data_IF_703540167789
#
_entry.id   IF_703540167789
#
_cell.length_a   1.000
_cell.length_b   1.000
_cell.length_c   1.000
_cell.angle_alpha   90.00
_cell.angle_beta   90.00
_cell.angle_gamma   90.00
#
_symmetry.space_group_name_H-M   'P 1'
#
loop_
_entity.id
_entity.type
_entity.pdbx_description
1 polymer ?
#
# COMPACT_ATOMS: atom_id res chain seq x y z
N UNK A 1 -2.68 75.84 -8.26
CA UNK A 1 -2.78 74.57 -8.29
C UNK A 1 -3.69 74.01 -7.20
N UNK A 2 -4.56 73.03 -7.63
CA UNK A 2 -5.12 72.28 -6.73
C UNK A 2 -4.75 71.01 -6.15
N UNK A 3 -4.16 70.59 -5.32
CA UNK A 3 -3.88 69.41 -4.80
C UNK A 3 -4.60 68.56 -4.44
N UNK A 4 -5.45 67.62 -4.77
CA UNK A 4 -6.21 66.59 -4.41
C UNK A 4 -5.60 65.24 -3.83
N UNK A 5 -5.53 65.66 -2.33
CA UNK A 5 -5.62 64.59 -1.74
C UNK A 5 -6.28 63.47 -2.01
N UNK A 6 -6.09 61.98 -2.76
CA UNK A 6 -6.72 60.68 -2.72
C UNK A 6 -6.21 59.71 -1.46
N UNK A 7 -6.80 59.52 -0.58
CA UNK A 7 -7.09 58.69 0.34
C UNK A 7 -7.38 57.39 -0.40
N UNK A 8 -6.78 56.41 -0.42
CA UNK A 8 -6.93 55.16 -1.17
C UNK A 8 -7.77 54.36 0.00
N UNK A 9 -9.13 53.97 -0.28
CA UNK A 9 -9.77 53.27 0.73
C UNK A 9 -9.11 52.27 1.17
N UNK A 10 -9.48 52.07 2.80
CA UNK A 10 -9.02 50.23 2.91
C UNK A 10 -9.35 49.52 2.32
N UNK A 11 -8.28 48.35 1.86
CA UNK A 11 -9.29 46.82 1.37
C UNK A 11 -10.07 46.35 2.08
N UNK A 12 -11.24 45.96 2.23
CA UNK A 12 -11.70 45.02 2.74
C UNK A 12 -11.34 43.59 2.68
N UNK A 13 -11.24 42.74 4.07
CA UNK A 13 -10.21 41.84 4.10
C UNK A 13 -11.29 41.05 3.33
N UNK A 14 -10.58 39.94 2.25
CA UNK A 14 -11.20 38.97 1.88
C UNK A 14 -12.34 37.94 2.38
N UNK A 15 -13.52 37.79 1.98
CA UNK A 15 -14.45 36.77 2.85
C UNK A 15 -13.78 35.71 2.95
N UNK A 16 -14.10 35.22 4.54
CA UNK A 16 -13.67 33.97 4.92
C UNK A 16 -14.25 33.34 3.64
N UNK A 17 -12.88 31.93 2.97
CA UNK A 17 -13.76 30.99 2.64
C UNK A 17 -14.80 30.68 3.28
N UNK A 18 -15.57 30.34 2.90
CA UNK A 18 -17.17 29.16 3.24
C UNK A 18 -16.57 28.17 3.95
N UNK A 19 -16.74 27.90 5.41
CA UNK A 19 -16.36 26.53 6.34
C UNK A 19 -16.66 25.39 5.23
N UNK A 20 -15.56 24.92 4.79
CA UNK A 20 -16.04 23.22 4.26
C UNK A 20 -16.98 22.17 4.91
N UNK A 21 -17.89 22.51 3.70
CA UNK A 21 -18.92 21.07 4.54
C UNK A 21 -18.79 19.49 5.38
N UNK A 22 -17.46 19.64 4.84
CA UNK A 22 -16.63 18.64 5.52
C UNK A 22 -15.83 18.43 6.91
N UNK A 23 -16.54 17.22 7.55
CA UNK A 23 -15.99 17.14 8.64
C UNK A 23 -14.73 16.29 8.94
N UNK A 24 -13.32 16.13 9.18
CA UNK A 24 -12.59 15.52 9.70
C UNK A 24 -12.52 14.24 10.20
N UNK A 25 -12.42 12.80 9.71
CA UNK A 25 -12.29 11.55 10.42
C UNK A 25 -11.34 10.97 10.57
N UNK A 26 -10.81 11.14 11.76
CA UNK A 26 -9.67 10.43 12.57
C UNK A 26 -9.74 8.64 12.33
N UNK A 27 -8.91 8.26 11.65
CA UNK A 27 -8.65 7.13 11.43
C UNK A 27 -7.93 6.25 12.96
N UNK A 28 -8.24 4.88 13.15
CA UNK A 28 -7.84 3.92 14.47
C UNK A 28 -8.07 3.07 13.75
N UNK A 29 -7.44 1.81 14.79
CA UNK A 29 -7.51 0.47 15.03
C UNK A 29 -8.59 0.37 15.99
N UNK A 30 -9.43 -1.37 16.14
CA UNK A 30 -9.49 -1.77 17.57
C UNK A 30 -9.30 -3.53 16.62
N UNK A 31 -8.91 -3.81 18.07
CA UNK A 31 -8.67 -5.26 17.98
C UNK A 31 -10.05 -5.84 19.01
N UNK A 32 -11.05 -7.00 18.37
CA UNK A 32 -12.35 -7.25 19.45
C UNK A 32 -11.64 -8.32 20.75
N UNK A 33 -10.58 -8.35 20.40
CA UNK A 33 -9.73 -9.72 21.37
C UNK A 33 -9.73 -8.77 22.83
N UNK A 34 -8.81 -7.33 22.44
CA UNK A 34 -8.64 -6.18 23.06
C UNK A 34 -9.80 -5.39 22.95
N UNK A 35 -11.01 -5.61 23.39
CA UNK A 35 -12.18 -4.21 23.16
C UNK A 35 -12.04 -3.33 23.97
N UNK A 36 -11.35 -2.74 24.46
CA UNK A 36 -10.77 -1.66 25.33
C UNK A 36 -9.97 -0.74 24.80
N UNK A 37 -8.93 -1.35 24.06
CA UNK A 37 -7.79 -0.66 23.75
C UNK A 37 -8.04 -0.22 21.71
N UNK A 38 -8.35 1.30 21.95
CA UNK A 38 -8.36 2.13 20.02
C UNK A 38 -7.19 2.65 20.49
N UNK A 39 -5.92 2.32 18.80
CA UNK A 39 -4.64 2.04 18.86
C UNK A 39 -4.65 3.25 17.96
N UNK A 40 -3.88 4.22 17.46
CA UNK A 40 -3.36 4.91 16.13
C UNK A 40 -2.72 3.79 15.03
N UNK A 41 -2.89 4.51 14.09
CA UNK A 41 -2.31 3.68 12.56
C UNK A 41 -1.15 3.26 12.73
N UNK A 42 -0.47 2.25 12.47
CA UNK A 42 0.98 1.75 12.43
C UNK A 42 1.75 1.75 13.62
N UNK A 43 0.89 1.67 14.51
CA UNK A 43 1.35 0.82 15.89
C UNK A 43 1.81 2.04 17.00
N UNK A 44 1.41 3.09 16.85
CA UNK A 44 1.71 4.44 17.56
C UNK A 44 1.29 4.82 18.77
N UNK A 45 0.70 3.45 19.37
CA UNK A 45 0.02 3.11 20.68
C UNK A 45 -1.28 3.86 20.43
N UNK A 46 -1.86 3.82 21.60
CA UNK A 46 -3.38 4.09 22.14
C UNK A 46 -3.62 5.72 21.70
N UNK A 47 -5.05 5.20 21.28
CA UNK A 47 -5.83 6.74 20.82
C UNK A 47 -7.24 6.82 21.25
N UNK A 48 -7.56 7.89 21.72
CA UNK A 48 -8.84 8.52 22.15
C UNK A 48 -9.47 9.90 21.41
N UNK A 49 -9.37 9.60 19.94
CA UNK A 49 -10.03 10.87 19.46
C UNK A 49 -11.42 11.22 19.54
N UNK A 50 -11.82 12.64 19.29
CA UNK A 50 -12.75 13.46 19.12
C UNK A 50 -13.57 13.56 17.95
N UNK A 51 -14.93 13.20 18.05
CA UNK A 51 -15.72 13.42 16.55
C UNK A 51 -15.92 12.30 15.75
N UNK A 52 -15.81 12.40 14.19
CA UNK A 52 -16.13 11.49 13.82
C UNK A 52 -14.90 10.22 13.88
N UNK A 53 -15.47 8.87 13.56
CA UNK A 53 -14.25 8.00 13.79
C UNK A 53 -14.48 7.12 12.70
N UNK A 54 -13.29 6.34 12.04
CA UNK A 54 -13.20 5.02 11.26
C UNK A 54 -12.38 4.32 11.84
N UNK A 55 -12.52 3.36 12.09
CA UNK A 55 -11.90 2.37 12.65
C UNK A 55 -11.32 0.95 11.87
N UNK A 56 -10.61 0.32 11.55
CA UNK A 56 -10.13 -1.02 11.41
C UNK A 56 -10.01 -2.19 12.34
N UNK A 57 -11.39 -2.81 12.49
CA UNK A 57 -11.45 -3.53 13.59
C UNK A 57 -10.90 -5.36 12.81
N UNK A 58 -10.65 -5.60 13.67
CA UNK A 58 -9.63 -6.90 13.95
C UNK A 58 -10.17 -7.96 14.64
N UNK A 59 -9.99 -9.06 14.32
CA UNK A 59 -9.99 -10.52 15.04
C UNK A 59 -8.89 -10.89 15.50
N UNK A 60 -7.96 -10.76 16.93
CA UNK A 60 -6.99 -11.75 16.92
C UNK A 60 -6.19 -11.16 16.13
N UNK A 61 -5.76 -10.17 15.36
CA UNK A 61 -4.81 -9.07 14.64
C UNK A 61 -5.19 -9.71 13.12
N UNK A 62 -6.24 -10.63 12.80
CA UNK A 62 -7.21 -10.25 11.33
C UNK A 62 -8.17 -9.20 10.98
N UNK A 63 -7.72 -8.97 9.99
CA UNK A 63 -8.62 -7.35 9.66
C UNK A 63 -10.09 -8.11 9.02
N UNK A 64 -11.34 -7.51 9.66
CA UNK A 64 -12.47 -7.82 9.20
C UNK A 64 -13.51 -6.68 8.53
N UNK A 65 -12.71 -5.74 8.75
CA UNK A 65 -13.88 -4.30 7.79
C UNK A 65 -13.38 -3.03 8.46
N UNK A 66 -13.84 -2.26 7.71
CA UNK A 66 -13.65 -1.00 8.07
C UNK A 66 -15.34 -0.49 9.04
N UNK A 67 -14.92 0.35 10.29
CA UNK A 67 -16.38 1.28 10.87
C UNK A 67 -16.42 1.92 11.69
N UNK A 68 -17.87 3.14 11.31
CA UNK A 68 -17.53 4.07 11.92
C UNK A 68 -18.42 4.33 13.05
N UNK A 69 -17.76 5.33 13.69
CA UNK A 69 -18.64 6.13 15.10
C UNK A 69 -18.27 7.21 15.06
N UNK A 70 -18.79 8.17 16.55
CA UNK A 70 -18.64 9.48 16.64
C UNK A 70 -17.76 9.15 18.09
N UNK A 71 -16.23 9.62 18.34
CA UNK A 71 -15.94 10.06 19.65
C UNK A 71 -16.84 11.07 19.93
N UNK A 72 -16.45 10.81 21.73
CA UNK A 72 -16.64 12.06 22.59
C UNK A 72 -15.92 12.07 23.64
N UNK A 73 -15.43 13.47 23.59
CA UNK A 73 -14.35 13.79 24.41
C UNK A 73 -14.34 13.50 25.88
N UNK A 74 -13.10 12.96 26.43
CA UNK A 74 -12.76 12.49 27.41
C UNK A 74 -13.48 11.06 27.98
N UNK A 75 -14.03 10.27 26.97
CA UNK A 75 -14.83 9.14 27.24
C UNK A 75 -14.36 7.97 26.04
N UNK A 76 -12.79 7.23 25.95
CA UNK A 76 -12.18 6.80 25.11
C UNK A 76 -12.82 4.99 25.41
N UNK A 77 -13.40 4.89 26.75
CA UNK A 77 -14.42 3.17 26.95
C UNK A 77 -15.67 3.37 26.23
N UNK A 78 -15.91 4.53 26.05
CA UNK A 78 -17.45 4.71 25.34
C UNK A 78 -17.12 4.42 23.68
N UNK A 79 -16.08 5.57 22.92
CA UNK A 79 -16.19 5.00 21.39
C UNK A 79 -16.03 3.63 21.33
N UNK A 80 -15.22 3.24 22.18
CA UNK A 80 -14.53 1.79 21.97
C UNK A 80 -15.65 0.76 22.01
N UNK A 81 -17.05 1.26 22.88
CA UNK A 81 -18.36 0.44 23.16
C UNK A 81 -18.89 0.48 21.76
N UNK A 82 -18.79 1.31 21.28
CA UNK A 82 -19.81 1.99 20.45
C UNK A 82 -18.99 1.89 18.43
N UNK A 83 -17.86 1.00 18.53
CA UNK A 83 -16.90 0.60 17.85
C UNK A 83 -17.42 -0.89 17.74
N UNK A 84 -17.37 -1.79 18.88
CA UNK A 84 -17.59 -2.78 18.97
C UNK A 84 -18.78 -3.13 18.78
N UNK A 85 -19.50 -2.04 18.89
CA UNK A 85 -21.11 -2.24 18.62
C UNK A 85 -21.19 -2.02 17.00
N UNK A 86 -20.81 -1.43 16.79
CA UNK A 86 -20.73 -0.86 14.85
C UNK A 86 -20.41 -2.57 13.91
N UNK A 87 -18.68 -2.57 14.87
CA UNK A 87 -18.64 -4.07 14.13
C UNK A 87 -19.28 -5.56 14.35
N UNK A 88 -20.07 -5.57 15.43
CA UNK A 88 -21.48 -6.56 15.53
C UNK A 88 -22.46 -6.34 14.59
N UNK A 89 -22.53 -5.17 14.16
CA UNK A 89 -23.89 -4.77 13.54
C UNK A 89 -23.47 -4.72 11.98
N UNK A 90 -22.55 -4.04 11.41
CA UNK A 90 -22.02 -3.99 10.25
C UNK A 90 -21.38 -5.14 9.54
N UNK A 91 -19.91 -5.78 10.60
CA UNK A 91 -19.26 -6.99 10.00
C UNK A 91 -20.03 -8.02 10.27
N UNK A 92 -19.93 -9.32 9.26
CA UNK A 92 -19.90 -10.59 10.06
C UNK A 92 -19.04 -11.04 10.56
N UNK A 93 -19.36 -10.69 12.43
CA UNK A 93 -18.20 -11.52 12.99
C UNK A 93 -18.89 -12.86 13.83
N UNK A 94 -18.23 -13.76 13.56
CA UNK A 94 -18.16 -14.49 13.71
C UNK A 94 -18.62 -15.02 15.21
N UNK A 95 -19.90 -15.66 15.51
CA UNK A 95 -20.46 -15.85 16.61
C UNK A 95 -19.85 -16.97 17.65
N UNK A 96 -18.93 -17.47 16.73
CA UNK A 96 -17.83 -18.66 17.67
C UNK A 96 -16.90 -17.44 17.75
N UNK A 97 -15.84 -17.48 18.56
CA UNK A 97 -14.25 -17.43 18.57
C UNK A 97 -13.99 -17.64 17.37
N UNK A 98 -13.07 -17.17 16.50
CA UNK A 98 -12.18 -17.90 15.62
C UNK A 98 -11.22 -18.14 16.71
N UNK A 99 -11.76 -19.49 16.65
CA UNK A 99 -9.81 -20.00 17.10
C UNK A 99 -9.64 -19.10 16.30
N UNK A 100 -8.22 -18.11 17.25
CA UNK A 100 -7.04 -17.49 16.72
C UNK A 100 -6.52 -18.31 15.54
N UNK A 101 -6.09 -17.88 13.81
CA UNK A 101 -5.16 -18.87 12.85
C UNK A 101 -4.07 -18.81 13.75
N UNK A 102 -3.94 -20.17 14.38
CA UNK A 102 -2.91 -20.76 15.38
C UNK A 102 -3.01 -21.94 14.01
N UNK A 103 -2.31 -21.69 12.90
CA UNK A 103 -1.55 -22.83 12.71
C UNK A 103 -1.04 -23.27 14.10
N UNK A 104 -0.97 -23.82 15.01
CA UNK A 104 0.26 -24.55 15.82
C UNK A 104 1.22 -25.14 14.82
N UNK A 105 1.44 -24.90 13.62
CA UNK A 105 2.57 -24.47 12.30
C UNK A 105 3.29 -23.28 12.82
N UNK A 106 4.33 -23.60 13.17
CA UNK A 106 5.52 -22.57 13.31
C UNK A 106 5.55 -21.78 12.07
N UNK A 107 5.48 -20.37 12.07
CA UNK A 107 5.69 -19.66 10.92
C UNK A 107 7.48 -19.85 10.62
N UNK A 108 7.09 -20.67 9.75
CA UNK A 108 8.33 -21.25 9.04
C UNK A 108 8.67 -19.97 8.28
N UNK A 109 9.92 -19.63 8.90
CA UNK A 109 10.46 -17.98 7.92
C UNK A 109 11.22 -18.42 6.84
N UNK A 110 11.64 -17.37 5.53
CA UNK A 110 12.40 -18.34 4.71
C UNK A 110 13.52 -18.31 4.92
N UNK A 111 14.24 -19.10 4.43
CA UNK A 111 14.98 -19.69 4.99
C UNK A 111 16.52 -18.52 4.38
N UNK A 112 15.98 -17.97 3.44
CA UNK A 112 17.06 -16.78 3.09
C UNK A 112 16.93 -15.65 3.07
N UNK A 113 15.96 -15.12 3.92
CA UNK A 113 15.94 -13.57 4.57
C UNK A 113 15.36 -12.76 3.86
N UNK A 114 14.75 -11.33 4.32
CA UNK A 114 13.71 -10.44 3.40
C UNK A 114 14.58 -9.31 3.37
N UNK A 115 14.03 -8.57 2.41
CA UNK A 115 14.57 -7.50 1.90
C UNK A 115 13.14 -6.24 2.08
N UNK A 116 13.43 -5.21 2.89
CA UNK A 116 12.72 -4.14 2.87
C UNK A 116 13.11 -3.16 2.09
N UNK A 117 12.58 -2.71 1.03
CA UNK A 117 12.51 -1.48 -0.34
C UNK A 117 11.53 -0.22 0.17
N UNK A 118 12.63 0.42 1.02
CA UNK A 118 11.37 2.05 0.63
C UNK A 118 11.97 2.63 0.01
N UNK A 119 10.85 3.40 -1.37
CA UNK A 119 11.19 4.23 -1.77
C UNK A 119 10.87 5.89 -1.68
N UNK A 120 11.67 6.79 -1.91
CA UNK A 120 11.69 7.78 -1.39
C UNK A 120 12.08 9.26 -2.74
N UNK A 121 11.45 9.96 -2.83
CA UNK A 121 11.86 11.08 -3.25
C UNK A 121 11.79 12.81 -2.33
N UNK A 122 12.26 13.45 -2.15
CA UNK A 122 12.59 14.80 -1.62
C UNK A 122 11.12 14.56 -0.38
N UNK A 123 11.34 14.31 0.95
CA UNK A 123 10.12 13.60 1.55
C UNK A 123 10.47 13.24 2.64
N UNK A 124 11.38 13.91 3.37
CA UNK A 124 11.47 13.86 4.61
C UNK A 124 10.71 13.31 6.17
N UNK A 125 9.71 14.64 5.64
CA UNK A 125 8.35 14.59 6.30
C UNK A 125 7.79 13.55 6.96
N UNK A 126 7.63 12.70 5.72
CA UNK A 126 6.84 11.30 5.85
C UNK A 126 7.56 10.19 6.21
N UNK A 127 8.88 10.40 5.75
CA UNK A 127 9.72 9.23 5.75
C UNK A 127 10.18 8.49 6.56
N UNK A 128 10.48 9.54 7.62
CA UNK A 128 10.89 8.93 9.42
C UNK A 128 9.85 8.10 9.89
N UNK A 129 8.98 8.69 9.65
CA UNK A 129 7.75 8.07 10.34
C UNK A 129 7.24 6.37 9.45
N UNK A 130 7.45 6.56 8.46
CA UNK A 130 7.51 4.99 7.38
C UNK A 130 8.29 4.45 8.27
N UNK A 131 9.74 4.33 8.14
CA UNK A 131 11.23 4.20 8.62
C UNK A 131 10.89 3.49 9.72
N UNK A 132 10.16 4.15 11.16
CA UNK A 132 10.23 3.88 12.25
C UNK A 132 9.00 3.08 12.16
N UNK A 133 7.88 2.64 11.13
CA UNK A 133 6.84 1.81 11.20
C UNK A 133 7.64 0.23 10.50
N UNK A 134 8.22 0.61 9.31
CA UNK A 134 9.20 -0.96 9.16
C UNK A 134 9.95 -1.62 10.12
N UNK A 135 10.70 -0.89 10.96
CA UNK A 135 11.49 -1.11 11.66
C UNK A 135 10.92 -1.86 12.95
N UNK A 136 9.61 -1.31 13.53
CA UNK A 136 9.05 -2.07 14.17
C UNK A 136 8.34 -3.23 13.84
N UNK A 137 7.90 -3.44 12.04
CA UNK A 137 7.74 -4.39 11.66
C UNK A 137 8.78 -5.49 11.59
N UNK A 138 9.77 -5.02 10.91
CA UNK A 138 11.24 -6.02 11.81
C UNK A 138 11.64 -6.36 12.79
N UNK A 139 11.40 -5.78 13.99
CA UNK A 139 11.40 -6.38 15.35
C UNK A 139 10.65 -6.91 15.57
N UNK A 140 9.32 -7.34 15.05
CA UNK A 140 7.92 -8.18 15.35
C UNK A 140 8.17 -9.23 14.82
N UNK A 141 8.80 -9.47 13.26
CA UNK A 141 9.02 -10.71 12.98
C UNK A 141 10.42 -11.35 13.54
N UNK A 142 11.04 -10.64 13.89
CA UNK A 142 12.44 -11.73 14.44
C UNK A 142 11.95 -11.84 16.19
N UNK A 143 10.64 -10.84 16.80
CA UNK A 143 10.60 -11.62 17.86
C UNK A 143 9.71 -12.96 17.68
N UNK A 144 8.72 -13.01 16.53
CA UNK A 144 8.24 -14.26 15.96
C UNK A 144 9.18 -15.70 16.07
N UNK A 145 10.25 -14.99 15.21
CA UNK A 145 11.00 -16.09 14.98
C UNK A 145 11.67 -16.64 16.50
N UNK A 146 12.25 -15.85 17.33
CA UNK A 146 12.59 -16.61 18.81
C UNK A 146 11.81 -17.32 19.00
N UNK A 147 10.60 -16.78 18.81
CA UNK A 147 9.41 -17.87 20.08
C UNK A 147 9.13 -18.82 19.36
N UNK A 148 9.29 -19.24 17.78
CA UNK A 148 8.86 -20.09 17.29
C UNK A 148 10.11 -21.01 17.33
N UNK A 149 11.42 -20.99 17.71
CA UNK A 149 12.20 -21.71 18.16
C UNK A 149 12.64 -22.12 19.77
N UNK A 150 11.47 -21.92 20.74
CA UNK A 150 11.39 -21.98 22.16
C UNK A 150 10.43 -22.98 21.99
N UNK A 151 9.74 -22.72 20.45
CA UNK A 151 8.57 -24.28 20.42
C UNK A 151 6.85 -23.72 21.51
N UNK A 152 7.09 -22.63 21.63
CA UNK A 152 6.14 -21.18 22.57
C UNK A 152 4.79 -21.30 21.73
N UNK A 153 3.94 -21.74 21.82
CA UNK A 153 2.55 -21.08 20.71
C UNK A 153 2.28 -20.16 21.35
N UNK A 154 2.74 -19.37 20.40
CA UNK A 154 2.62 -17.52 20.10
C UNK A 154 0.89 -17.38 20.09
N UNK A 155 0.66 -17.12 21.25
CA UNK A 155 -0.74 -16.37 21.15
C UNK A 155 -0.80 -14.78 21.35
N UNK A 156 -1.03 -13.57 20.32
CA UNK A 156 -1.33 -12.27 20.19
C UNK A 156 -1.73 -12.06 21.83
N UNK A 157 -0.72 -10.65 22.40
CA UNK A 157 -1.45 -9.95 23.07
C UNK A 157 -1.31 -9.92 24.61
N UNK A 158 -0.47 -10.29 25.48
CA UNK A 158 -0.56 -10.57 26.80
C UNK A 158 1.00 -10.20 27.04
N UNK A 159 1.18 -9.65 28.23
CA UNK A 159 2.82 -9.88 28.93
C UNK A 159 3.51 -10.73 29.43
N UNK A 160 4.12 -11.42 28.69
CA UNK A 160 5.09 -12.61 29.03
C UNK A 160 5.82 -12.78 29.85
N UNK A 161 5.08 -13.63 30.71
CA UNK A 161 5.62 -14.11 32.52
C UNK A 161 6.49 -15.26 32.03
N UNK A 162 7.54 -14.93 32.64
CA UNK A 162 9.07 -15.66 32.45
C UNK A 162 8.10 -16.81 33.05
N UNK A 163 8.63 -18.83 32.03
CA UNK A 163 8.85 -19.38 32.75
C UNK A 163 10.41 -19.78 32.79
N UNK A 164 11.36 -20.04 33.60
CA UNK A 164 12.68 -20.10 34.00
C UNK A 164 13.07 -21.73 32.96
N UNK A 165 14.11 -21.40 32.80
CA UNK A 165 14.82 -22.90 32.63
C UNK A 165 14.81 -23.70 31.54
N UNK A 166 15.88 -23.40 30.64
CA UNK A 166 16.29 -25.22 29.45
C UNK A 166 17.30 -24.51 28.81
N UNK A 167 18.51 -25.55 28.54
CA UNK A 167 20.02 -25.54 28.69
C UNK A 167 19.80 -24.89 27.06
N UNK A 168 21.15 -23.64 26.31
CA UNK A 168 21.81 -23.55 25.45
C UNK A 168 21.88 -24.82 24.50
N UNK A 169 21.46 -24.99 23.37
CA UNK A 169 21.66 -26.03 21.96
C UNK A 169 21.20 -25.32 20.88
N UNK A 170 22.13 -24.96 20.21
CA UNK A 170 22.44 -24.12 18.58
C UNK A 170 20.82 -23.41 18.07
N UNK A 171 20.13 -22.39 18.69
CA UNK A 171 19.16 -21.67 18.01
C UNK A 171 19.91 -21.15 16.34
N UNK A 172 18.52 -21.80 15.89
CA UNK A 172 18.70 -21.40 13.94
C UNK A 172 18.77 -20.09 14.58
N UNK A 173 20.18 -19.58 13.54
CA UNK A 173 19.76 -18.27 13.09
C UNK A 173 18.25 -17.05 12.39
N UNK A 174 17.70 -16.72 13.01
CA UNK A 174 16.85 -15.51 12.71
C UNK A 174 17.05 -15.20 11.20
N UNK A 175 16.62 -15.56 10.10
CA UNK A 175 16.82 -15.26 8.73
C UNK A 175 16.93 -13.46 8.88
N UNK A 176 17.83 -12.92 8.19
CA UNK A 176 18.60 -11.98 8.11
C UNK A 176 17.63 -10.70 7.32
N UNK A 177 17.50 -9.67 7.78
CA UNK A 177 16.02 -9.07 7.58
C UNK A 177 17.23 -7.56 7.32
N UNK A 178 17.03 -7.00 6.19
CA UNK A 178 17.94 -5.82 5.90
C UNK A 178 16.55 -4.54 5.15
N UNK A 179 16.81 -3.04 5.73
CA UNK A 179 16.24 -2.41 5.06
C UNK A 179 16.54 -1.18 4.48
N UNK A 180 16.54 -0.76 2.87
CA UNK A 180 16.95 -0.24 1.90
C UNK A 180 16.18 0.73 1.74
N UNK A 181 16.62 1.83 1.71
CA UNK A 181 16.09 3.07 1.38
C UNK A 181 16.32 3.97 -0.10
N UNK A 182 15.79 3.74 -1.09
CA UNK A 182 16.45 4.18 -1.84
C UNK A 182 15.97 5.14 -2.56
N UNK A 183 16.68 6.20 -2.05
CA UNK A 183 16.87 7.72 -2.81
C UNK A 183 16.69 8.27 -3.95
N UNK A 184 15.53 8.97 -4.95
CA UNK A 184 15.35 9.13 -6.27
C UNK A 184 15.31 10.44 -6.30
N UNK A 185 16.30 10.52 -7.57
CA UNK A 185 16.89 11.91 -7.74
C UNK A 185 17.09 12.89 -7.30
N UNK A 186 17.31 12.42 -6.16
CA UNK A 186 17.64 13.30 -4.78
C UNK A 186 17.58 15.27 -5.42
N UNK A 187 17.38 15.75 -4.76
CA UNK A 187 17.67 17.40 -5.10
C UNK A 187 18.35 18.10 -4.11
N UNK A 188 18.64 17.13 -2.86
CA UNK A 188 19.97 17.51 -2.11
C UNK A 188 20.49 16.27 -0.90
N UNK A 189 21.26 16.86 0.04
CA UNK A 189 21.22 15.66 1.37
C UNK A 189 20.74 15.19 2.25
N UNK A 190 19.82 15.74 2.40
CA UNK A 190 18.22 15.89 3.59
C UNK A 190 18.08 14.47 3.74
N UNK A 191 17.74 13.64 3.03
CA UNK A 191 17.47 12.26 2.87
C UNK A 191 18.35 11.37 4.12
N UNK A 192 19.71 11.49 2.56
CA UNK A 192 20.95 10.53 3.62
C UNK A 192 21.21 11.38 4.91
N UNK A 193 21.36 12.50 5.27
CA UNK A 193 21.42 13.17 6.51
C UNK A 193 20.39 12.61 7.45
N UNK A 194 18.93 12.61 7.09
CA UNK A 194 18.55 12.12 7.99
C UNK A 194 18.70 10.43 8.26
N UNK A 195 19.50 9.99 7.69
CA UNK A 195 19.26 8.08 7.58
C UNK A 195 20.48 7.63 8.30
N UNK A 196 21.73 8.68 8.11
CA UNK A 196 23.11 8.45 8.73
C UNK A 196 22.88 9.05 10.33
N UNK A 197 21.63 9.95 10.64
CA UNK A 197 21.65 10.71 11.91
C UNK A 197 20.85 9.94 12.58
N UNK A 198 19.38 9.26 12.22
CA UNK A 198 18.46 8.94 12.92
C UNK A 198 18.35 6.97 12.64
N UNK A 199 18.83 6.80 12.08
CA UNK A 199 19.14 4.99 11.45
C UNK A 199 20.46 4.40 11.42
N UNK A 200 21.45 5.15 11.96
CA UNK A 200 22.80 4.27 11.62
C UNK A 200 22.57 2.67 11.92
N UNK A 201 23.46 1.94 11.28
CA UNK A 201 23.24 0.64 11.19
C UNK A 201 21.78 0.13 10.73
N UNK A 202 20.84 0.93 10.84
CA UNK A 202 19.58 0.23 11.32
C UNK A 202 18.95 0.01 9.22
N UNK A 203 19.27 0.98 8.83
CA UNK A 203 18.80 1.47 7.10
C UNK A 203 20.24 1.65 6.52
N UNK A 204 20.22 1.03 5.51
CA UNK A 204 20.94 1.28 4.14
C UNK A 204 20.99 2.18 3.11
N UNK A 205 20.98 3.38 2.74
CA UNK A 205 21.25 3.96 2.21
C UNK A 205 21.39 4.00 0.47
N UNK A 206 20.71 4.20 -0.19
CA UNK A 206 20.75 4.08 -1.52
C UNK A 206 20.25 5.10 -2.70
N UNK A 207 21.70 5.72 -3.20
CA UNK A 207 20.74 6.87 -4.28
C UNK A 207 20.83 6.52 -5.77
N UNK A 208 19.55 6.55 -6.42
CA UNK A 208 19.11 6.44 -7.82
C UNK A 208 19.25 7.56 -8.66
N UNK A 209 20.63 7.67 -9.18
CA UNK A 209 19.95 9.33 -9.38
C UNK A 209 19.15 9.64 -10.66
N UNK A 210 18.80 9.12 -11.52
CA UNK A 210 17.67 9.20 -12.75
C UNK A 210 16.05 9.07 -11.79
N UNK A 211 15.36 9.89 -12.13
CA UNK A 211 14.29 10.33 -11.56
C UNK A 211 13.65 8.99 -12.66
N UNK A 212 12.23 8.22 -11.78
CA UNK A 212 11.39 7.14 -11.85
C UNK A 212 11.32 6.10 -10.82
N UNK A 213 10.29 5.79 -10.43
CA UNK A 213 10.30 5.12 -8.97
C UNK A 213 10.44 3.67 -9.15
N UNK A 214 10.16 3.28 -10.65
CA UNK A 214 11.08 1.86 -11.24
C UNK A 214 12.21 1.74 -11.19
N UNK A 215 12.97 2.94 -11.42
CA UNK A 215 14.41 2.61 -11.26
C UNK A 215 14.81 2.74 -9.64
N UNK A 216 14.19 3.41 -9.11
CA UNK A 216 14.81 3.05 -7.60
C UNK A 216 14.25 2.07 -7.01
N UNK A 217 12.90 1.41 -7.56
CA UNK A 217 12.85 -0.03 -7.20
C UNK A 217 13.72 -0.89 -7.47
N UNK A 218 14.17 -1.14 -8.78
CA UNK A 218 14.99 -1.68 -9.44
C UNK A 218 16.57 -1.86 -8.48
N UNK A 219 16.46 -0.28 -8.25
CA UNK A 219 17.90 -0.13 -7.75
C UNK A 219 17.86 -1.22 -6.42
N UNK A 220 17.00 -0.80 -5.51
CA UNK A 220 16.84 -1.51 -4.11
C UNK A 220 16.64 -3.50 -4.87
N UNK A 221 16.15 -3.22 -5.46
CA UNK A 221 15.93 -5.09 -6.03
C UNK A 221 17.32 -5.91 -6.45
N UNK A 222 18.24 -4.78 -7.35
CA UNK A 222 19.60 -5.46 -7.47
C UNK A 222 20.88 -5.32 -6.45
N UNK A 223 20.24 -4.76 -5.08
CA UNK A 223 21.15 -4.33 -3.90
C UNK A 223 20.15 -5.37 -3.17
N UNK A 224 19.17 -5.90 -2.77
CA UNK A 224 18.19 -7.06 -2.15
C UNK A 224 19.59 -8.08 -2.13
N UNK A 225 19.47 -8.65 -0.73
CA UNK A 225 20.09 -10.24 -0.46
C UNK A 225 18.99 -11.03 0.08
N UNK A 226 17.73 -10.48 0.04
CA UNK A 226 16.99 -11.80 1.00
C UNK A 226 15.77 -12.26 -0.35
N UNK A 227 15.90 -13.75 0.00
CA UNK A 227 14.87 -14.62 -1.10
C UNK A 227 13.96 -13.47 -1.10
N UNK A 228 12.89 -13.17 -0.35
CA UNK A 228 12.12 -11.99 -0.31
C UNK A 228 12.27 -10.73 -0.80
N UNK A 229 11.94 -10.13 -1.62
CA UNK A 229 11.91 -8.32 -1.70
C UNK A 229 10.62 -7.69 -1.92
N UNK A 230 10.32 -7.43 -0.55
CA UNK A 230 9.29 -6.58 -0.04
C UNK A 230 9.60 -4.89 -0.48
N UNK A 231 8.59 -4.57 -1.29
CA UNK A 231 8.13 -2.54 -1.59
C UNK A 231 7.51 -2.06 -0.91
N UNK A 232 7.57 -0.52 -0.20
CA UNK A 232 6.60 0.11 -0.10
C UNK A 232 7.12 1.29 -0.44
N UNK A 233 6.46 2.21 -0.16
CA UNK A 233 6.28 4.00 -0.51
C UNK A 233 6.84 4.83 1.30
N UNK A 234 7.36 6.00 0.82
CA UNK A 234 7.34 6.59 1.97
C UNK A 234 6.53 7.38 2.64
N UNK A 235 5.29 7.27 2.08
CA UNK A 235 3.84 7.94 2.57
C UNK A 235 3.03 6.62 3.15
N UNK A 236 3.54 5.51 3.12
CA UNK A 236 3.20 4.67 3.92
C UNK A 236 3.61 4.11 5.59
N UNK A 237 2.77 3.46 6.51
CA UNK A 237 3.24 3.33 7.27
C UNK A 237 3.01 1.65 7.63
N UNK A 238 3.54 0.69 7.59
CA UNK A 238 3.50 -0.63 8.24
C UNK A 238 2.86 -1.41 9.16
N UNK A 239 2.04 -1.80 8.91
CA UNK A 239 1.78 -3.04 10.29
C UNK A 239 2.62 -3.73 11.22
N UNK A 240 3.07 -3.45 12.29
CA UNK A 240 3.39 -4.30 13.29
C UNK A 240 3.72 -6.02 12.88
N UNK A 241 2.58 -6.95 12.40
CA UNK A 241 2.32 -8.27 11.53
C UNK A 241 2.35 -8.09 10.15
N UNK A 242 3.24 -6.72 9.68
CA UNK A 242 3.24 -6.96 7.92
C UNK A 242 4.41 -7.61 7.31
N UNK A 243 5.33 -7.73 7.75
CA UNK A 243 6.38 -8.32 7.38
C UNK A 243 6.42 -10.29 7.87
N UNK A 244 5.77 -10.21 9.18
CA UNK A 244 5.11 -12.00 9.44
C UNK A 244 4.27 -12.61 8.31
N UNK A 245 2.67 -11.85 8.36
CA UNK A 245 1.89 -12.01 7.05
C UNK A 245 2.26 -12.19 5.68
N UNK A 246 3.36 -11.34 5.30
CA UNK A 246 4.25 -11.99 4.19
C UNK A 246 4.79 -12.92 4.15
N UNK A 247 5.55 -12.62 5.23
CA UNK A 247 6.53 -14.23 5.37
C UNK A 247 5.62 -15.66 5.29
N UNK A 248 4.58 -15.63 6.36
CA UNK A 248 3.98 -16.85 6.32
C UNK A 248 3.11 -17.26 4.87
N UNK A 249 2.84 -16.02 4.05
CA UNK A 249 2.49 -16.38 2.66
C UNK A 249 3.44 -17.01 1.86
N UNK A 250 4.34 -16.39 1.49
CA UNK A 250 5.81 -17.35 1.11
C UNK A 250 5.72 -18.82 1.62
N UNK A 251 5.82 -18.66 2.41
CA UNK A 251 6.03 -20.18 3.48
C UNK A 251 4.74 -20.86 2.74
N UNK A 252 3.89 -20.98 2.93
CA UNK A 252 2.86 -21.45 2.95
C UNK A 252 2.73 -21.95 1.43
N UNK A 253 2.90 -21.32 0.03
CA UNK A 253 3.02 -21.87 -1.22
C UNK A 253 4.46 -21.56 -1.59
N UNK A 254 4.53 -22.41 -2.47
CA UNK A 254 6.31 -22.15 -3.29
C UNK A 254 5.50 -21.30 -4.59
N UNK A 255 4.84 -21.21 -4.94
CA UNK A 255 4.26 -20.89 -6.39
C UNK A 255 3.83 -19.48 -5.85
N UNK A 256 3.24 -19.28 -5.41
CA UNK A 256 3.60 -17.77 -4.70
C UNK A 256 4.73 -17.06 -5.12
N UNK A 257 4.75 -16.26 -6.32
CA UNK A 257 5.46 -15.34 -7.24
C UNK A 257 5.43 -14.05 -6.25
N UNK A 258 4.38 -13.66 -6.15
CA UNK A 258 4.32 -12.29 -5.64
C UNK A 258 3.46 -12.10 -4.41
N UNK A 259 3.47 -11.56 -3.21
CA UNK A 259 2.26 -11.36 -2.40
C UNK A 259 2.29 -10.06 -2.12
N UNK A 260 0.46 -9.39 -2.40
CA UNK A 260 0.20 -8.12 -1.88
C UNK A 260 -0.77 -8.24 -0.43
N UNK A 261 -0.74 -7.02 -0.16
CA UNK A 261 -1.58 -6.92 1.46
C UNK A 261 -2.78 -5.85 1.26
N UNK A 262 -3.40 -6.08 2.22
CA UNK A 262 -4.52 -4.78 2.46
C UNK A 262 -3.72 -3.50 2.49
N UNK A 263 -4.22 -2.24 2.07
CA UNK A 263 -3.43 -1.19 2.06
C UNK A 263 -4.90 0.04 2.60
N UNK A 264 -5.10 0.85 3.71
CA UNK A 264 -6.27 1.59 4.23
C UNK A 264 -6.01 2.31 4.48
N UNK A 265 -6.21 3.48 4.76
CA UNK A 265 -5.89 4.85 4.70
C UNK A 265 -5.46 5.55 6.29
N UNK A 266 -4.00 6.01 6.01
CA UNK A 266 -3.95 6.52 7.47
C UNK A 266 -4.37 7.29 8.19
N UNK A 267 -4.70 8.55 7.32
CA UNK A 267 -5.84 9.87 7.59
C UNK A 267 -6.62 9.78 6.90
N UNK A 268 -8.09 10.71 7.38
CA UNK A 268 -9.09 11.37 6.51
C UNK A 268 -9.87 12.54 6.68
N UNK A 269 -8.26 13.37 6.97
CA UNK A 269 -8.57 14.90 7.28
C UNK A 269 -9.52 15.66 6.30
N UNK A 270 -9.04 15.33 5.22
CA UNK A 270 -9.31 16.13 3.71
C UNK A 270 -10.29 15.89 2.69
N UNK A 271 -11.13 16.98 2.30
CA UNK A 271 -11.97 16.15 1.33
C UNK A 271 -11.42 15.52 0.39
N UNK A 272 -10.36 15.61 0.22
CA UNK A 272 -9.51 14.76 -0.93
C UNK A 272 -9.13 13.74 -0.46
N UNK A 273 -9.37 13.27 0.53
CA UNK A 273 -8.50 11.74 1.21
C UNK A 273 -9.54 11.35 1.44
N UNK A 274 -10.82 11.75 1.69
CA UNK A 274 -12.45 11.17 1.99
C UNK A 274 -12.92 11.03 0.09
N UNK A 275 -12.55 11.79 -0.55
CA UNK A 275 -12.95 11.38 -2.29
C UNK A 275 -12.44 10.60 -2.76
N UNK A 276 -11.11 10.46 -2.43
CA UNK A 276 -10.00 8.94 -2.96
C UNK A 276 -10.72 8.45 -2.45
N UNK A 277 -10.41 7.95 -0.95
CA UNK A 277 -11.39 6.52 -0.66
C UNK A 277 -12.36 5.58 -1.31
N UNK A 278 -13.54 6.79 -1.38
CA UNK A 278 -14.19 6.60 -2.23
C UNK A 278 -14.66 6.21 -3.87
N UNK A 279 -13.26 6.87 -4.25
CA UNK A 279 -13.43 6.67 -5.73
C UNK A 279 -12.85 5.14 -6.19
N UNK A 280 -11.39 5.26 -5.60
CA UNK A 280 -10.35 4.24 -5.74
C UNK A 280 -9.99 3.14 -4.90
N UNK A 281 -10.71 3.35 -3.49
CA UNK A 281 -9.93 2.55 -2.57
C UNK A 281 -9.63 1.39 -2.83
N UNK A 282 -8.50 1.53 -1.52
CA UNK A 282 -7.09 0.61 -1.87
C UNK A 282 -7.24 -0.59 -1.57
N UNK A 283 -8.56 -1.00 -0.81
CA UNK A 283 -8.89 -2.48 0.39
C UNK A 283 -8.53 -3.93 -0.01
N UNK A 284 -9.38 -3.57 -1.58
CA UNK A 284 -8.78 -4.86 -2.51
C UNK A 284 -9.99 -6.11 -1.78
N UNK A 285 -10.23 -6.11 -0.36
CA UNK A 285 -11.12 -7.08 -0.24
C UNK A 285 -10.72 -7.38 1.30
N UNK A 286 -11.25 -8.28 2.59
CA UNK A 286 -10.31 -8.29 3.59
C UNK A 286 -10.47 -9.98 3.78
N UNK A 287 -10.82 -10.45 2.32
CA UNK A 287 -10.45 -12.02 2.47
C UNK A 287 -9.19 -12.63 1.64
N UNK A 288 -8.36 -13.50 1.99
CA UNK A 288 -7.17 -13.48 1.39
C UNK A 288 -7.63 -14.38 0.32
N UNK A 289 -6.83 -14.21 -1.25
CA UNK A 289 -7.29 -14.56 -2.54
C UNK A 289 -5.55 -14.75 -3.11
N UNK A 290 -6.20 -15.54 -4.14
CA UNK A 290 -4.64 -16.38 -4.67
C UNK A 290 -5.20 -15.95 -6.82
N UNK A 291 -4.64 -15.11 -7.47
CA UNK A 291 -4.77 -15.19 -8.65
C UNK A 291 -3.82 -16.16 -9.75
N UNK A 292 -4.04 -17.63 -10.21
CA UNK A 292 -3.36 -17.75 -10.87
C UNK A 292 -4.12 -18.04 -12.23
N UNK A 293 -3.05 -18.39 -13.66
CA UNK A 293 -3.96 -17.87 -14.80
C UNK A 293 -4.57 -19.48 -15.54
N UNK A 294 -3.28 -20.39 -14.76
CA UNK A 294 -3.94 -22.14 -14.92
C UNK A 294 -5.30 -22.55 -13.80
N UNK A 295 -5.56 -21.67 -12.89
CA UNK A 295 -6.73 -22.06 -12.05
C UNK A 295 -8.36 -22.51 -13.42
N UNK A 296 -9.08 -23.45 -12.59
CA UNK A 296 -10.29 -23.57 -13.68
C UNK A 296 -11.25 -22.19 -13.60
N UNK A 297 -11.20 -21.03 -12.94
CA UNK A 297 -12.11 -20.05 -12.16
C UNK A 297 -11.54 -18.67 -12.76
N UNK A 298 -10.82 -18.89 -13.71
CA UNK A 298 -9.59 -17.93 -14.29
C UNK A 298 -10.50 -17.00 -14.96
N UNK A 299 -11.02 -15.71 -14.85
CA UNK A 299 -11.86 -14.83 -15.42
C UNK A 299 -10.88 -14.78 -16.67
N UNK A 300 -12.30 -13.89 -18.07
CA UNK A 300 -11.25 -13.88 -19.44
C UNK A 300 -10.02 -12.79 -19.38
N UNK A 301 -10.61 -12.06 -18.48
CA UNK A 301 -9.75 -10.68 -18.24
C UNK A 301 -8.96 -10.74 -17.05
N UNK A 302 -8.68 -11.99 -16.86
CA UNK A 302 -7.78 -11.94 -15.02
C UNK A 302 -6.24 -12.06 -15.08
N UNK A 303 -5.84 -11.94 -16.72
CA UNK A 303 -4.27 -11.78 -17.27
C UNK A 303 -4.13 -10.21 -17.30
N UNK A 304 -5.40 -9.28 -17.38
CA UNK A 304 -5.22 -7.82 -17.89
C UNK A 304 -5.24 -6.70 -16.48
N UNK A 305 -6.27 -6.86 -15.66
CA UNK A 305 -7.21 -6.28 -14.84
C UNK A 305 -6.28 -7.07 -13.57
N UNK A 306 -4.97 -6.85 -13.34
CA UNK A 306 -4.31 -6.97 -12.24
C UNK A 306 -4.20 -6.37 -11.13
N UNK A 307 -4.51 -4.86 -11.40
CA UNK A 307 -5.58 -3.88 -10.31
C UNK A 307 -5.54 -4.12 -9.36
N UNK A 308 -6.70 -5.49 -9.10
CA UNK A 308 -7.41 -6.23 -8.33
C UNK A 308 -6.50 -6.86 -7.16
N UNK A 309 -5.75 -7.50 -7.93
CA UNK A 309 -4.17 -8.45 -7.26
C UNK A 309 -3.85 -7.56 -6.18
N UNK A 310 -3.38 -6.04 -6.02
CA UNK A 310 -2.97 -5.49 -4.87
C UNK A 310 -2.71 -3.89 -5.21
N UNK A 311 -1.39 -3.37 -4.77
CA UNK A 311 -0.86 -2.14 -4.49
C UNK A 311 0.27 -2.25 -4.60
N UNK A 312 1.06 -0.93 -5.55
CA UNK A 312 2.29 -1.04 -5.04
C UNK A 312 2.86 -0.63 -4.01
N UNK A 313 2.39 -0.20 -3.27
CA UNK A 313 2.79 0.57 -1.50
C UNK A 313 2.79 -0.75 -1.07
N UNK A 314 2.21 -2.26 -1.31
CA UNK A 314 2.16 -3.28 -0.43
C UNK A 314 2.20 -4.26 -1.12
N UNK A 315 3.37 -4.51 -1.80
CA UNK A 315 3.61 -5.92 -2.60
C UNK A 315 5.04 -6.30 -2.16
N UNK A 316 5.20 -7.89 -2.12
CA UNK A 316 6.47 -8.30 -1.81
C UNK A 316 6.62 -9.37 -2.86
N UNK A 317 8.03 -10.00 -3.28
CA UNK A 317 8.66 -10.74 -4.15
C UNK A 317 9.03 -11.67 -4.24
N UNK A 318 8.77 -12.97 -4.50
CA UNK A 318 10.40 -14.02 -4.84
C UNK A 318 11.50 -13.17 -5.13
N UNK A 319 12.62 -12.86 -4.34
CA UNK A 319 13.65 -11.94 -5.23
C UNK A 319 13.83 -12.79 -6.59
N UNK A 320 14.16 -13.75 -6.95
CA UNK A 320 14.43 -14.99 -7.69
C UNK A 320 13.59 -14.65 -8.86
N UNK A 321 12.32 -14.60 -8.68
CA UNK A 321 11.30 -14.41 -9.56
C UNK A 321 11.07 -13.11 -10.20
N UNK A 322 11.49 -11.61 -9.93
CA UNK A 322 11.65 -11.16 -9.84
C UNK A 322 12.23 -10.46 -10.70
N UNK A 323 13.62 -10.67 -10.23
CA UNK A 323 14.65 -10.65 -11.44
C UNK A 323 14.88 -11.15 -12.49
N UNK A 324 14.68 -12.31 -12.51
CA UNK A 324 14.39 -13.22 -13.71
C UNK A 324 13.05 -12.64 -14.59
N UNK A 325 12.01 -12.22 -14.11
CA UNK A 325 11.28 -10.97 -15.13
C UNK A 325 11.44 -9.80 -15.41
N UNK A 326 12.70 -9.52 -15.12
CA UNK A 326 13.56 -8.47 -15.51
C UNK A 326 13.19 -7.01 -14.56
N UNK A 327 12.74 -7.05 -13.57
CA UNK A 327 12.39 -6.30 -12.42
C UNK A 327 11.16 -5.37 -13.31
N UNK A 328 11.21 -3.84 -12.58
CA UNK A 328 10.22 -3.23 -12.78
C UNK A 328 10.37 -2.43 -14.44
N UNK A 329 9.52 -2.27 -15.46
CA UNK A 329 9.52 -1.44 -16.74
C UNK A 329 10.37 -0.06 -16.21
N UNK A 330 11.13 0.41 -15.97
CA UNK A 330 11.51 1.73 -15.82
C UNK A 330 10.70 2.68 -16.57
N UNK A 331 10.53 2.59 -17.69
CA UNK A 331 9.32 3.39 -18.50
C UNK A 331 8.05 3.26 -17.98
N UNK A 332 7.37 2.40 -17.09
CA UNK A 332 6.21 2.47 -16.56
C UNK A 332 6.91 3.29 -14.46
N UNK A 333 5.78 3.65 -14.12
CA UNK A 333 6.19 3.91 -12.90
C UNK A 333 6.10 5.71 -12.41
N UNK A 334 5.69 6.35 -11.66
CA UNK A 334 5.56 7.51 -11.07
C UNK A 334 6.98 8.74 -11.65
N UNK A 335 7.16 9.43 -11.87
CA UNK A 335 8.36 10.11 -12.26
C UNK A 335 8.92 10.16 -13.75
N UNK A 336 7.62 9.36 -14.18
CA UNK A 336 8.03 8.99 -15.91
C UNK A 336 6.86 9.76 -16.50
N UNK A 337 6.40 9.80 -17.44
CA UNK A 337 5.55 10.33 -18.35
C UNK A 337 4.32 9.25 -18.70
N UNK A 338 4.60 7.87 -18.11
CA UNK A 338 3.80 6.63 -17.91
C UNK A 338 2.77 6.87 -16.55
N UNK A 339 3.69 7.90 -15.68
CA UNK A 339 2.70 8.29 -14.34
C UNK A 339 2.30 7.69 -13.37
N UNK A 340 2.85 5.65 -13.80
CA UNK A 340 2.31 4.72 -12.99
C UNK A 340 2.19 3.29 -14.01
N UNK A 341 1.59 2.20 -13.30
CA UNK A 341 1.41 1.37 -14.31
C UNK A 341 2.31 -0.19 -13.67
N UNK A 342 3.88 0.16 -13.21
CA UNK A 342 4.81 -0.38 -13.26
C UNK A 342 4.48 -1.84 -11.94
N UNK A 343 3.36 -1.68 -11.20
CA UNK A 343 2.98 -3.01 -10.21
C UNK A 343 2.27 -3.62 -11.00
N UNK A 344 1.27 -2.90 -11.84
CA UNK A 344 0.27 -3.81 -12.59
C UNK A 344 0.93 -4.95 -13.67
N UNK A 345 2.06 -4.32 -14.19
CA UNK A 345 3.13 -4.80 -15.02
C UNK A 345 3.78 -5.95 -14.56
N UNK A 346 4.35 -5.98 -13.07
CA UNK A 346 4.74 -6.92 -12.20
C UNK A 346 3.98 -8.07 -11.99
N UNK A 347 2.86 -7.49 -11.57
CA UNK A 347 1.70 -8.55 -11.63
C UNK A 347 1.10 -9.53 -12.47
N UNK A 348 0.82 -8.63 -13.57
CA UNK A 348 0.96 -9.04 -14.68
C UNK A 348 1.69 -10.29 -15.28
N UNK A 349 3.12 -10.41 -15.26
CA UNK A 349 4.58 -10.64 -15.81
C UNK A 349 4.67 -11.81 -14.31
N UNK A 350 4.35 -11.85 -13.23
CA UNK A 350 3.74 -13.14 -12.50
C UNK A 350 3.05 -13.71 -13.00
N UNK A 351 2.12 -13.57 -12.97
CA UNK A 351 0.62 -14.73 -13.57
C UNK A 351 1.52 -14.80 -15.07
N UNK A 352 1.81 -14.53 -16.19
CA UNK A 352 1.97 -14.62 -17.11
C UNK A 352 3.53 -15.70 -17.90
N UNK A 353 3.68 -15.72 -16.47
CA UNK A 353 5.33 -16.57 -16.16
C UNK A 353 4.96 -17.94 -15.13
N UNK A 354 2.61 -18.25 -15.07
CA UNK A 354 2.83 -19.58 -14.10
C UNK A 354 3.17 -19.49 -13.03
N UNK A 355 3.02 -18.23 -12.08
CA UNK A 355 3.24 -17.94 -10.56
C UNK A 355 2.31 -17.49 -10.32
N UNK A 356 1.98 -17.99 -8.75
CA UNK A 356 0.69 -17.27 -8.45
C UNK A 356 1.18 -15.67 -7.88
N UNK A 357 -0.06 -15.02 -7.64
CA UNK A 357 0.12 -13.23 -7.16
C UNK A 357 -1.00 -13.79 -5.85
N UNK A 358 -0.45 -13.62 -4.21
CA UNK A 358 -1.65 -13.53 -3.37
C UNK A 358 -1.83 -12.34 -2.58
N UNK A 359 -2.84 -12.40 -2.19
CA UNK A 359 -3.26 -11.32 -1.68
C UNK A 359 -3.86 -11.54 -0.53
N UNK A 360 -3.10 -11.02 0.49
CA UNK A 360 -3.22 -11.81 2.15
C UNK A 360 -3.53 -9.96 2.91
N UNK A 361 -4.68 -10.35 3.56
CA UNK A 361 -5.34 -8.82 4.13
C UNK A 361 -4.28 -8.50 5.61
N UNK A 362 -4.14 -9.10 6.32
CA UNK A 362 -2.97 -9.42 7.10
C UNK A 362 -1.81 -8.71 7.37
N UNK A 363 -1.14 -8.94 5.84
CA UNK A 363 -0.33 -7.90 5.62
C UNK A 363 -0.70 -6.75 5.52
N UNK A 364 -0.82 -5.63 6.44
CA UNK A 364 -1.58 -4.60 6.35
C UNK A 364 -0.67 -3.42 6.48
N UNK A 365 -0.71 -2.32 5.39
CA UNK A 365 -0.06 -0.94 5.09
C UNK A 365 -0.66 0.31 5.63
N UNK A 366 -0.66 1.18 5.94
CA UNK A 366 -1.65 2.71 6.18
C UNK A 366 -1.03 3.44 5.25
N UNK A 367 -1.57 4.30 4.30
CA UNK A 367 -1.06 4.52 3.28
C UNK A 367 -1.59 6.13 3.44
N UNK A 368 -1.47 6.98 3.19
CA UNK A 368 -1.48 8.69 3.16
C UNK A 368 -1.94 9.41 1.84
N UNK A 369 -3.39 9.24 2.17
CA UNK A 369 -3.35 9.97 0.48
C UNK A 369 -2.99 11.70 0.22
N UNK A 370 -3.30 11.78 -1.00
CA UNK A 370 -2.81 13.44 -1.06
C UNK A 370 -3.92 14.39 -0.66
N UNK A 371 -3.89 15.38 0.50
CA UNK A 371 -4.43 16.28 0.83
C UNK A 371 -5.00 16.83 0.10
N UNK A 372 -4.80 17.52 -0.91
CA UNK A 372 -5.44 18.48 -1.93
C UNK A 372 -6.42 18.19 -2.99
N UNK A 373 -7.49 18.53 -3.43
CA UNK A 373 -8.48 18.12 -4.99
C UNK A 373 -7.52 18.25 -5.62
N UNK A 374 -6.81 19.01 -5.99
CA UNK A 374 -5.31 19.64 -7.00
C UNK A 374 -4.61 18.08 -7.05
N UNK A 375 -4.07 17.92 -6.11
CA UNK A 375 -2.98 16.53 -6.36
C UNK A 375 -3.90 15.52 -6.87
N UNK A 376 -4.94 15.34 -5.67
CA UNK A 376 -6.07 14.05 -6.04
C UNK A 376 -6.25 14.14 -7.25
N UNK A 377 -6.73 15.40 -8.61
CA UNK A 377 -6.92 15.47 -9.54
C UNK A 377 -5.99 14.60 -10.55
N UNK A 378 -4.65 15.30 -10.00
CA UNK A 378 -3.40 14.62 -10.73
C UNK A 378 -3.05 13.29 -10.92
N UNK A 379 -3.07 12.69 -9.55
CA UNK A 379 -3.02 11.19 -8.96
C UNK A 379 -4.32 10.39 -10.06
N UNK A 380 -5.60 10.80 -9.96
CA UNK A 380 -6.88 10.00 -10.84
C UNK A 380 -6.27 9.64 -12.09
N UNK A 381 -5.93 11.14 -12.90
CA UNK A 381 -5.64 11.04 -13.88
C UNK A 381 -4.14 10.16 -14.53
N UNK A 382 -3.10 10.15 -13.60
CA UNK A 382 -1.98 9.15 -13.72
C UNK A 382 -2.37 7.57 -13.25
N UNK A 383 -3.45 7.46 -12.39
CA UNK A 383 -3.63 5.86 -12.27
C UNK A 383 -4.42 5.62 -13.59
N UNK A 384 -5.28 6.77 -14.94
CA UNK A 384 -5.78 5.97 -16.14
C UNK A 384 -4.51 5.80 -16.81
N UNK A 385 -3.08 6.83 -16.67
CA UNK A 385 -2.26 6.94 -17.75
C UNK A 385 -1.49 5.24 -17.22
N UNK A 386 -1.08 5.50 -15.84
CA UNK A 386 -0.17 4.22 -15.72
C UNK A 386 -1.05 2.90 -16.36
N UNK A 387 -2.32 2.81 -16.17
CA UNK A 387 -2.87 1.26 -16.02
C UNK A 387 -3.36 1.55 -18.14
N UNK A 388 -2.95 2.46 -19.04
CA UNK A 388 -2.92 2.63 -20.51
C UNK A 388 -1.63 2.18 -20.91
N UNK A 389 -0.81 2.99 -19.75
CA UNK A 389 1.02 2.81 -20.33
C UNK A 389 1.40 1.03 -20.19
N UNK A 390 0.79 0.54 -19.10
CA UNK A 390 0.64 -0.89 -19.01
C UNK A 390 0.49 -1.68 -19.72
N UNK A 391 -0.90 -1.57 -19.81
CA UNK A 391 -1.28 -2.33 -21.10
C UNK A 391 -0.43 -2.31 -22.49
N UNK A 392 -0.07 -0.49 -22.86
CA UNK A 392 1.22 -1.00 -23.82
C UNK A 392 2.54 -1.82 -23.31
N UNK A 393 3.18 -1.65 -22.61
CA UNK A 393 4.13 -2.30 -21.98
C UNK A 393 3.92 -3.44 -22.03
N UNK A 394 2.82 -4.40 -21.59
CA UNK A 394 2.65 -5.90 -21.98
C UNK A 394 2.38 -6.22 -23.31
N UNK A 395 1.81 -5.44 -24.16
CA UNK A 395 1.85 -5.74 -25.51
C UNK A 395 3.16 -5.57 -26.24
N UNK A 396 3.62 -4.46 -25.74
CA UNK A 396 5.19 -4.72 -26.83
C UNK A 396 5.68 -5.56 -26.31
N UNK A 397 5.43 -6.39 -25.04
CA UNK A 397 6.30 -7.90 -24.50
C UNK A 397 6.14 -8.79 -25.19
N UNK A 398 5.09 -8.99 -25.25
CA UNK A 398 4.45 -10.36 -26.15
C UNK A 398 3.52 -9.64 -26.71
N UNK A 399 3.12 -9.59 -27.91
CA UNK A 399 2.42 -8.51 -29.03
C UNK A 399 1.15 -9.79 -29.38
N UNK A 400 1.48 -11.28 -29.23
CA UNK A 400 0.54 -11.95 -29.49
C UNK A 400 -1.20 -11.19 -28.39
N UNK A 401 -0.70 -11.05 -27.37
CA UNK A 401 -1.46 -10.69 -26.40
C UNK A 401 -2.54 -9.74 -26.79
N UNK A 402 -2.41 -9.07 -28.04
CA UNK A 402 -3.21 -8.24 -28.51
C UNK A 402 -5.09 -8.84 -29.11
N UNK A 403 -4.83 -9.61 -29.94
CA UNK A 403 -5.66 -10.73 -30.28
C UNK A 403 -6.27 -11.21 -29.14
N UNK A 404 -5.62 -11.82 -28.13
CA UNK A 404 -6.09 -12.47 -26.70
C UNK A 404 -7.26 -11.39 -26.26
N UNK A 405 -6.62 -10.41 -26.00
CA UNK A 405 -7.14 -9.28 -25.17
C UNK A 405 -8.65 -8.73 -26.39
N UNK A 406 -8.59 -8.41 -27.27
CA UNK A 406 -9.45 -8.47 -27.86
C UNK A 406 -10.44 -9.17 -28.25
N UNK A 407 -10.19 -10.23 -28.35
CA UNK A 407 -11.10 -11.66 -28.15
C UNK A 407 -11.62 -11.78 -26.65
N UNK A 408 -10.96 -11.43 -25.50
CA UNK A 408 -11.78 -11.62 -24.18
C UNK A 408 -12.64 -9.97 -24.06
N UNK A 409 -12.68 -9.37 -24.35
CA UNK A 409 -12.88 -7.97 -23.88
C UNK A 409 -14.11 -7.90 -24.00
N UNK A 410 -15.09 -8.19 -25.50
CA UNK A 410 -16.54 -8.02 -25.26
C UNK A 410 -17.12 -9.09 -23.46
N UNK A 411 -16.49 -10.40 -23.42
CA UNK A 411 -16.84 -11.21 -22.17
C UNK A 411 -16.84 -10.45 -20.86
N UNK A 412 -15.22 -9.49 -21.24
CA UNK A 412 -14.88 -9.36 -20.01
C UNK A 412 -15.68 -7.61 -19.59
N UNK A 413 -15.80 -6.91 -20.66
CA UNK A 413 -17.20 -5.87 -20.32
C UNK A 413 -18.37 -6.08 -20.03
N UNK A 414 -19.29 -7.39 -20.14
CA UNK A 414 -20.32 -7.79 -20.14
C UNK A 414 -20.40 -8.04 -18.36
N UNK A 415 -19.28 -8.85 -17.89
CA UNK A 415 -19.07 -8.99 -16.23
C UNK A 415 -19.02 -7.58 -15.51
N UNK A 416 -18.21 -6.80 -16.16
CA UNK A 416 -17.86 -5.30 -15.36
C UNK A 416 -19.33 -4.56 -15.59
N UNK A 417 -20.16 -4.80 -16.55
CA UNK A 417 -21.34 -3.81 -16.47
C UNK A 417 -22.77 -4.34 -15.52
N UNK A 418 -22.11 -5.72 -15.22
CA UNK A 418 -22.95 -6.38 -14.24
C UNK A 418 -22.70 -6.68 -12.94
N UNK A 419 -21.68 -6.13 -12.82
CA UNK A 419 -20.84 -6.34 -11.07
C UNK A 419 -20.26 -4.82 -10.85
N UNK A 420 -20.30 -4.14 -11.49
CA UNK A 420 -19.78 -2.61 -11.16
C UNK A 420 -20.87 -1.94 -10.59
N UNK A 421 -20.88 -1.41 -9.56
CA UNK A 421 -22.01 -0.56 -9.00
C UNK A 421 -21.21 0.69 -9.01
N UNK A 422 -21.61 2.03 -9.27
CA UNK A 422 -20.72 3.60 -9.24
C UNK A 422 -20.64 3.74 -7.42
N UNK A 423 -19.41 4.62 -7.14
CA UNK A 423 -19.55 4.67 -6.12
C UNK A 423 -20.85 5.64 -5.11
N UNK A 424 -20.97 4.94 -4.27
CA UNK A 424 -21.89 5.90 -3.55
C UNK A 424 -21.91 7.30 -3.15
N UNK A 425 -22.96 8.21 -3.25
CA UNK A 425 -22.43 9.80 -3.21
C UNK A 425 -23.19 10.39 -2.49
N UNK A 426 -23.07 10.91 -1.81
CA UNK A 426 -24.00 11.48 -0.28
C UNK A 426 -24.63 12.80 -1.03
N UNK A 427 -23.78 13.58 -1.92
CA UNK A 427 -24.45 15.25 -2.44
C UNK A 427 -24.42 15.24 -3.84
N UNK A 428 -25.06 16.13 -4.19
CA UNK A 428 -25.23 16.40 -6.06
C UNK A 428 -23.56 16.70 -6.25
N UNK A 429 -23.07 17.80 -5.68
CA UNK A 429 -21.52 18.28 -5.52
C UNK A 429 -21.17 16.93 -6.16
N UNK A 430 -20.59 16.46 -4.57
CA UNK A 430 -19.73 14.79 -4.61
C UNK A 430 -20.10 13.60 -5.84
N UNK A 431 -21.26 13.65 -6.22
CA UNK A 431 -21.33 13.31 -7.94
C UNK A 431 -20.97 13.70 -8.78
N UNK A 432 -21.13 15.05 -8.94
CA UNK A 432 -20.32 15.60 -9.88
C UNK A 432 -18.73 15.53 -9.55
N UNK A 433 -18.47 15.80 -8.17
CA UNK A 433 -17.02 15.39 -8.48
C UNK A 433 -16.48 14.17 -8.62
N UNK A 434 -17.24 13.24 -8.70
CA UNK A 434 -16.58 11.33 -8.87
C UNK A 434 -16.49 11.54 -10.61
N UNK A 435 -17.91 11.86 -11.17
CA UNK A 435 -17.51 11.97 -12.51
C UNK A 435 -16.59 12.55 -13.01
N UNK A 436 -16.26 13.58 -12.57
CA UNK A 436 -15.18 14.46 -12.77
C UNK A 436 -14.23 13.28 -12.83
N UNK A 437 -13.22 12.98 -11.64
CA UNK A 437 -12.92 11.87 -11.68
C UNK A 437 -12.42 10.86 -12.79
N UNK A 438 -13.80 10.16 -12.99
CA UNK A 438 -13.94 9.18 -13.88
C UNK A 438 -13.50 9.54 -15.50
N UNK A 439 -14.24 10.71 -15.91
CA UNK A 439 -13.42 11.61 -17.30
C UNK A 439 -12.03 11.72 -17.30
N UNK A 440 -11.58 12.15 -16.15
CA UNK A 440 -9.76 12.54 -16.22
C UNK A 440 -9.33 11.04 -15.90
N UNK A 441 -9.28 9.88 -15.29
CA UNK A 441 -9.38 8.63 -15.44
C UNK A 441 -9.07 8.01 -16.83
N UNK A 442 -10.49 8.04 -17.27
CA UNK A 442 -10.46 7.81 -18.91
C UNK A 442 -10.23 8.01 -19.77
N UNK A 443 -9.93 9.74 -19.69
CA UNK A 443 -8.63 10.36 -20.41
C UNK A 443 -7.11 9.42 -19.96
N UNK A 444 -6.91 9.72 -19.09
CA UNK A 444 -5.36 9.48 -18.76
C UNK A 444 -5.16 7.84 -19.47
N UNK A 445 -6.38 6.96 -19.46
CA UNK A 445 -6.17 5.32 -20.34
C UNK A 445 -5.71 5.78 -21.74
N UNK A 446 -6.77 6.85 -22.58
CA UNK A 446 -6.29 6.68 -23.30
C UNK A 446 -5.08 7.45 -23.80
N UNK A 447 -4.50 8.10 -23.23
CA UNK A 447 -2.91 8.96 -23.49
C UNK A 447 -2.16 7.67 -23.09
N UNK A 448 -2.40 6.97 -22.16
CA UNK A 448 -1.13 6.04 -21.33
C UNK A 448 -0.22 5.20 -22.50
N UNK A 449 -0.78 4.67 -23.37
CA UNK A 449 0.12 3.92 -24.55
C UNK A 449 1.31 5.39 -25.13
N UNK A 450 0.61 6.10 -25.72
CA UNK A 450 1.48 7.23 -26.41
C UNK A 450 3.09 8.21 -25.10
N UNK A 451 1.96 8.08 -24.09
CA UNK A 451 2.77 8.16 -23.08
C UNK A 451 4.30 7.37 -22.11
N UNK A 452 3.61 6.18 -22.46
CA UNK A 452 4.53 4.77 -22.09
C UNK A 452 5.96 4.99 -23.38
N UNK A 453 5.63 5.44 -24.75
CA UNK A 453 6.01 5.48 -25.91
C UNK A 453 7.01 6.65 -25.44
N UNK A 454 6.84 7.98 -24.84
CA UNK A 454 7.55 8.94 -24.74
C UNK A 454 8.00 8.51 -24.02
N UNK A 455 8.24 8.22 -23.06
CA UNK A 455 9.06 7.41 -21.74
C UNK A 455 10.20 6.68 -22.21
N UNK A 456 9.89 6.02 -22.69
CA UNK A 456 10.74 4.85 -23.32
C UNK A 456 11.96 5.41 -24.82
N UNK A 457 11.59 6.72 -24.98
CA UNK A 457 12.02 7.26 -26.38
C UNK A 457 12.94 8.36 -25.31
N UNK A 458 12.69 9.21 -23.70
CA UNK A 458 13.54 9.59 -23.38
C UNK A 458 14.38 8.70 -22.34
N UNK A 459 14.31 7.78 -22.25
CA UNK A 459 15.31 6.63 -21.93
C UNK A 459 16.16 6.38 -22.27
N UNK A 460 16.15 6.08 -23.51
CA UNK A 460 17.13 6.02 -24.76
C UNK A 460 17.96 7.23 -25.12
N UNK A 461 17.29 8.29 -24.35
CA UNK A 461 18.35 9.50 -24.85
C UNK A 461 18.79 10.29 -23.30
N UNK A 462 18.67 9.52 -22.30
CA UNK A 462 19.30 10.04 -21.21
C UNK A 462 20.59 9.41 -21.15
N UNK A 463 21.96 10.48 -21.01
CA UNK A 463 23.34 9.56 -20.98
C UNK A 463 23.24 9.11 -19.06
N UNK A 464 23.69 7.61 -19.25
CA UNK A 464 24.24 6.98 -17.91
C UNK A 464 22.93 5.79 -17.77
N UNK A 465 22.06 6.08 -18.72
CA UNK A 465 20.99 4.77 -18.66
C UNK A 465 22.01 3.57 -18.94
N UNK A 466 22.10 2.30 -18.51
CA UNK A 466 23.02 1.48 -18.96
C UNK A 466 21.60 0.31 -19.45
N UNK A 467 22.05 0.13 -20.44
CA UNK A 467 21.46 -1.22 -21.46
C UNK A 467 20.90 -2.03 -20.55
N UNK A 468 19.30 -2.60 -20.38
CA UNK A 468 19.54 -3.40 -19.43
C UNK A 468 19.47 -4.70 -19.42
#
# INVERSE_FOLDING_TARGET
>A
MNGRDRRRPAACPPPAAPASPHTPVTVVELDLAEPGEVRSPGGRGPAAPDGRVSALVRLHGHPLGMVHATGTSGRPAALARALVAAAHRELDVPEKEFEAPVPGGRVALPAGGMTVVVCTRDRTELLADCLDSVLRAVDALVAVAALADFGVPVGAGGPVRSAGGAAAAGLPAVPPVEVLLVDNAPTGPATEQLVEERYPGRVRYLCEPAPGLSRARNRGLASARGAICAFTDDDALADPGWLVALAAAFAADRRAGCVTGLVVPAELDTPAQQLFERYAGTERGWTARDWNLDAPDAGPLDRYSTGRCGIGANMAFRTGVLRALGGFDPATGTGTPARGGEDLLAFHLVLTAGHTVAYRPDAVVWHRHRRTLQALTVQVRGLGTGFGAYLAAALRRRPALLADLLLRLPAGLRGWHRGHRPPAADTPLERRRLRALRRMERGGLVLGPSRYLQARWQQRHTPGGGRP
#
